data_IF_144462794076
#
_entry.id   IF_144462794076
#
_cell.length_a   1.000
_cell.length_b   1.000
_cell.length_c   1.000
_cell.angle_alpha   90.00
_cell.angle_beta   90.00
_cell.angle_gamma   90.00
#
_symmetry.space_group_name_H-M   'P 1'
#
loop_
_entity.id
_entity.type
_entity.pdbx_description
1 polymer ?
#
# COMPACT_ATOMS: atom_id res chain seq x y z
N UNK A 1 -25.87 27.23 6.34
CA UNK A 1 -26.10 25.83 6.62
C UNK A 1 -24.88 25.31 5.66
N UNK A 2 -24.01 25.64 5.79
CA UNK A 2 -22.98 25.58 4.75
C UNK A 2 -22.61 24.13 5.21
N UNK A 3 -22.22 23.00 4.31
CA UNK A 3 -21.97 21.63 4.34
C UNK A 3 -20.29 21.60 4.13
N UNK A 4 -19.17 21.17 5.54
CA UNK A 4 -18.55 20.97 5.48
C UNK A 4 -17.60 20.09 4.36
N UNK A 5 -16.46 20.25 3.79
CA UNK A 5 -15.65 19.33 2.79
C UNK A 5 -15.79 17.97 3.22
N UNK A 6 -16.63 16.88 2.82
CA UNK A 6 -17.00 15.45 2.97
C UNK A 6 -15.04 14.93 3.13
N UNK A 7 -14.71 14.32 4.02
CA UNK A 7 -13.69 13.54 3.89
C UNK A 7 -13.53 12.72 3.24
N UNK A 8 -12.98 12.47 2.42
CA UNK A 8 -12.49 11.31 1.01
C UNK A 8 -12.44 10.05 2.47
N UNK A 9 -13.34 8.91 2.26
CA UNK A 9 -12.62 7.64 3.37
C UNK A 9 -11.80 7.30 2.38
N UNK A 10 -10.63 6.83 3.66
CA UNK A 10 -9.34 6.35 3.37
C UNK A 10 -9.46 5.49 2.09
N UNK A 11 -8.71 4.91 1.53
CA UNK A 11 -8.57 3.91 0.27
C UNK A 11 -8.58 2.60 1.05
N UNK A 12 -9.76 1.79 0.76
CA UNK A 12 -9.82 0.40 0.91
C UNK A 12 -8.80 -0.68 0.47
N UNK A 13 -7.97 -1.43 1.07
CA UNK A 13 -7.08 -2.35 0.33
C UNK A 13 -7.77 -3.44 0.05
N UNK A 14 -7.54 -4.36 -0.88
CA UNK A 14 -8.35 -5.77 -1.47
C UNK A 14 -7.76 -6.63 0.05
N UNK A 15 -8.37 -7.50 0.35
CA UNK A 15 -8.13 -8.17 1.69
C UNK A 15 -8.94 -7.76 3.14
N UNK A 16 -9.22 -6.52 3.15
CA UNK A 16 -9.91 -5.69 4.23
C UNK A 16 -11.33 -6.08 4.54
N UNK A 17 -11.87 -6.18 3.81
CA UNK A 17 -13.64 -6.46 3.14
C UNK A 17 -13.58 -7.65 3.25
N UNK A 18 -15.24 -8.21 3.81
CA UNK A 18 -15.59 -9.50 3.39
C UNK A 18 -16.27 -9.23 2.56
N UNK A 19 -16.09 -10.82 1.73
CA UNK A 19 -16.98 -10.94 0.31
C UNK A 19 -18.70 -11.02 0.65
N UNK A 20 -19.00 -11.12 2.00
CA UNK A 20 -20.64 -11.05 2.48
C UNK A 20 -20.64 -9.93 3.06
N UNK A 21 -20.44 -9.23 3.09
CA UNK A 21 -20.80 -8.10 3.79
C UNK A 21 -22.24 -7.69 3.54
N UNK A 22 -23.33 -7.17 3.64
CA UNK A 22 -24.53 -6.78 3.51
C UNK A 22 -24.88 -6.01 2.32
N UNK A 23 -24.11 -4.70 2.70
CA UNK A 23 -23.71 -3.83 1.83
C UNK A 23 -23.28 -4.48 0.50
N UNK A 24 -22.43 -5.21 0.37
CA UNK A 24 -21.72 -5.59 -1.37
C UNK A 24 -22.56 -6.93 -1.84
N UNK A 25 -23.80 -7.05 -0.84
CA UNK A 25 -24.49 -8.11 -1.60
C UNK A 25 -25.41 -7.68 -2.70
N UNK A 26 -25.45 -7.63 -3.92
CA UNK A 26 -26.71 -7.58 -4.88
C UNK A 26 -27.50 -8.12 -4.27
N UNK A 27 -28.90 -7.28 -4.29
CA UNK A 27 -30.18 -6.83 -3.93
C UNK A 27 -31.08 -8.00 -4.79
N UNK A 28 -31.71 -8.90 -4.46
CA UNK A 28 -32.83 -9.35 -5.33
C UNK A 28 -34.02 -8.71 -5.49
N UNK A 29 -33.84 -8.50 -6.80
CA UNK A 29 -34.99 -7.83 -7.44
C UNK A 29 -34.78 -6.93 -8.61
N UNK A 30 -35.38 -6.51 -9.14
CA UNK A 30 -35.52 -6.30 -10.83
C UNK A 30 -34.18 -5.27 -10.75
N UNK A 31 -32.89 -5.45 -11.19
CA UNK A 31 -31.87 -4.99 -11.35
C UNK A 31 -31.71 -3.18 -11.91
N UNK A 32 -31.10 -2.88 -10.87
CA UNK A 32 -31.57 -1.22 -11.23
C UNK A 32 -29.62 -0.70 -11.76
N UNK A 33 -28.69 -2.06 -11.44
CA UNK A 33 -27.25 -1.83 -11.33
C UNK A 33 -27.25 -1.76 -12.76
N UNK A 34 -26.41 -1.38 -13.26
CA UNK A 34 -25.83 -1.53 -15.16
C UNK A 34 -25.11 -2.51 -14.83
N UNK A 35 -24.59 -3.36 -16.06
CA UNK A 35 -23.98 -4.76 -16.01
C UNK A 35 -22.39 -4.29 -15.52
N UNK A 36 -22.08 -3.38 -15.86
CA UNK A 36 -20.55 -2.57 -15.45
C UNK A 36 -20.17 -2.56 -14.12
N UNK A 37 -21.46 -2.04 -13.05
CA UNK A 37 -21.36 -2.03 -12.02
C UNK A 37 -21.48 -3.22 -11.25
N UNK A 38 -22.20 -4.05 -11.43
CA UNK A 38 -22.33 -5.78 -10.99
C UNK A 38 -20.69 -6.34 -11.82
N UNK A 39 -20.27 -6.42 -13.12
CA UNK A 39 -18.80 -6.42 -13.04
C UNK A 39 -17.91 -6.13 -12.24
N UNK A 40 -17.69 -4.80 -11.86
CA UNK A 40 -16.65 -4.29 -11.11
C UNK A 40 -17.08 -4.23 -9.34
N UNK A 41 -18.56 -4.63 -9.21
CA UNK A 41 -18.51 -5.24 -7.29
C UNK A 41 -17.67 -6.77 -7.51
N UNK A 42 -18.28 -7.27 -8.63
CA UNK A 42 -17.93 -8.75 -8.58
C UNK A 42 -16.11 -8.73 -8.36
N UNK A 43 -15.37 -7.94 -9.44
CA UNK A 43 -13.96 -8.27 -9.61
C UNK A 43 -13.70 -7.51 -7.74
N UNK A 44 -14.05 -6.40 -7.15
CA UNK A 44 -13.40 -6.10 -6.29
C UNK A 44 -13.72 -7.14 -4.80
N UNK A 45 -14.98 -8.34 -4.97
CA UNK A 45 -15.23 -9.23 -4.27
C UNK A 45 -14.06 -10.18 -4.07
N UNK A 46 -13.87 -10.59 -5.97
CA UNK A 46 -12.48 -11.35 -6.09
C UNK A 46 -10.98 -11.34 -5.51
N UNK A 47 -11.09 -9.84 -5.99
CA UNK A 47 -10.01 -9.10 -5.32
C UNK A 47 -9.47 -9.07 -3.60
N UNK A 48 -10.81 -9.00 -2.76
CA UNK A 48 -10.29 -9.24 -1.60
C UNK A 48 -10.48 -10.83 -1.13
N UNK A 49 -11.33 -11.29 -1.66
CA UNK A 49 -11.08 -12.69 -1.35
C UNK A 49 -10.33 -13.60 -1.94
N UNK A 50 -9.49 -13.32 -2.80
CA UNK A 50 -8.05 -13.60 -3.46
C UNK A 50 -6.64 -13.14 -1.98
N UNK A 51 -7.04 -12.18 -1.76
CA UNK A 51 -6.07 -11.33 -0.96
C UNK A 51 -5.82 -12.52 0.36
N UNK A 52 -7.22 -12.18 0.83
CA UNK A 52 -7.15 -13.02 2.55
C UNK A 52 -6.87 -14.52 1.96
N UNK A 53 -7.51 -15.33 1.31
CA UNK A 53 -6.90 -16.70 0.64
C UNK A 53 -5.42 -16.95 0.61
N UNK A 54 -4.74 -15.83 -0.26
CA UNK A 54 -3.13 -16.14 -0.35
C UNK A 54 -2.58 -15.66 0.93
N UNK A 55 -3.25 -15.18 1.88
CA UNK A 55 -2.59 -14.59 2.82
C UNK A 55 -3.08 -15.88 3.97
N UNK A 56 -3.73 -16.98 3.77
CA UNK A 56 -3.98 -17.82 4.64
C UNK A 56 -2.79 -19.05 3.92
N UNK A 57 -3.36 -19.35 3.01
CA UNK A 57 -2.75 -20.47 2.42
C UNK A 57 -1.31 -20.31 1.42
N UNK A 58 -0.97 -19.60 1.55
CA UNK A 58 -0.09 -19.42 0.73
C UNK A 58 -0.19 -19.32 -0.91
N UNK A 59 0.29 -18.47 -1.95
CA UNK A 59 -0.08 -18.26 -3.76
C UNK A 59 0.02 -20.11 -3.89
N UNK A 60 0.99 -20.74 -3.66
CA UNK A 60 1.46 -22.15 -4.27
C UNK A 60 0.27 -22.69 -4.06
N UNK A 61 -0.14 -22.91 -2.91
CA UNK A 61 -1.46 -23.65 -1.86
C UNK A 61 -3.10 -22.90 -2.96
N UNK A 62 -2.66 -21.97 -2.74
CA UNK A 62 -4.09 -21.15 -3.49
C UNK A 62 -5.15 -22.10 -4.68
N UNK A 63 -6.23 -22.62 -4.74
CA UNK A 63 -6.97 -22.51 -5.91
C UNK A 63 -8.04 -21.73 -6.36
N UNK A 64 -8.43 -21.53 -7.37
CA UNK A 64 -9.28 -20.67 -7.90
C UNK A 64 -10.92 -21.10 -7.08
N UNK A 65 -10.77 -22.15 -6.75
CA UNK A 65 -12.46 -22.85 -5.56
C UNK A 65 -12.12 -22.00 -4.55
N UNK A 66 -11.06 -21.77 -3.91
CA UNK A 66 -10.74 -21.31 -2.57
C UNK A 66 -11.48 -19.54 -2.66
N UNK A 67 -11.00 -19.19 -3.91
CA UNK A 67 -10.92 -17.65 -4.47
C UNK A 67 -12.73 -17.49 -4.61
N UNK A 68 -12.90 -18.20 -5.46
CA UNK A 68 -14.45 -17.83 -5.90
C UNK A 68 -15.51 -18.17 -4.15
N UNK A 69 -14.93 -19.24 -3.07
CA UNK A 69 -15.80 -19.29 -2.07
C UNK A 69 -15.37 -18.44 -0.49
N UNK A 70 -14.37 -17.63 -1.14
CA UNK A 70 -13.79 -17.05 0.03
C UNK A 70 -14.62 -15.62 -0.42
N UNK A 71 -15.30 -15.36 -2.03
CA UNK A 71 -15.52 -14.20 -2.41
C UNK A 71 -16.99 -14.33 -3.08
N UNK A 72 -17.56 -14.99 -2.87
CA UNK A 72 -18.70 -15.50 -3.22
C UNK A 72 -19.88 -15.84 -4.30
N UNK A 73 -18.34 -15.65 -5.33
CA UNK A 73 -18.57 -15.89 -7.02
C UNK A 73 -18.55 -17.13 -7.31
N UNK A 74 -19.46 -17.59 -8.41
CA UNK A 74 -18.48 -18.51 -8.71
C UNK A 74 -17.71 -18.87 -10.01
N UNK A 75 -17.22 -19.98 -10.52
CA UNK A 75 -16.15 -20.01 -11.04
C UNK A 75 -16.06 -19.48 -12.61
N UNK A 76 -17.21 -19.68 -13.45
CA UNK A 76 -17.67 -18.78 -14.73
C UNK A 76 -16.84 -17.05 -14.45
N UNK A 77 -17.54 -16.66 -13.75
CA UNK A 77 -17.55 -15.21 -13.26
C UNK A 77 -16.05 -14.81 -13.12
N UNK A 78 -15.31 -16.12 -12.35
CA UNK A 78 -14.25 -15.40 -12.31
C UNK A 78 -13.26 -15.38 -13.96
N UNK A 79 -13.23 -16.47 -14.40
CA UNK A 79 -12.95 -16.54 -15.48
C UNK A 79 -13.01 -15.50 -16.51
N UNK A 80 -14.16 -14.74 -16.56
CA UNK A 80 -14.93 -13.60 -17.49
C UNK A 80 -13.88 -12.51 -16.96
N UNK A 81 -13.22 -12.45 -15.77
CA UNK A 81 -12.69 -11.42 -15.40
C UNK A 81 -11.30 -11.54 -15.25
N UNK A 82 -10.71 -13.27 -15.11
CA UNK A 82 -9.38 -13.37 -15.13
C UNK A 82 -8.87 -14.46 -16.02
N UNK A 83 -7.93 -14.85 -16.90
CA UNK A 83 -7.34 -15.82 -17.52
C UNK A 83 -6.87 -16.87 -16.28
N UNK A 84 -6.68 -16.63 -15.03
CA UNK A 84 -6.10 -17.94 -14.13
C UNK A 84 -5.71 -17.12 -12.93
N UNK A 85 -4.99 -18.33 -12.27
CA UNK A 85 -4.79 -17.47 -10.72
C UNK A 85 -3.55 -16.14 -10.68
N UNK A 86 -2.79 -16.67 -12.00
CA UNK A 86 -1.32 -15.34 -11.84
C UNK A 86 -1.71 -14.40 -11.99
N UNK A 87 -2.61 -14.02 -13.38
CA UNK A 87 -3.38 -13.13 -13.48
C UNK A 87 -4.56 -11.93 -12.92
N UNK A 88 -5.34 -13.14 -11.69
CA UNK A 88 -5.93 -12.39 -10.38
C UNK A 88 -4.91 -12.26 -9.40
N UNK A 89 -3.89 -12.66 -9.44
CA UNK A 89 -2.48 -12.20 -8.29
C UNK A 89 -2.28 -10.69 -8.75
N UNK A 90 -1.98 -10.44 -10.01
CA UNK A 90 -0.89 -9.12 -10.47
C UNK A 90 -2.43 -8.41 -10.40
N UNK A 91 -3.26 -8.80 -10.84
CA UNK A 91 -4.61 -7.33 -10.94
C UNK A 91 -4.35 -7.16 -9.52
N UNK A 92 -4.42 -8.01 -8.54
CA UNK A 92 -4.77 -7.58 -6.90
C UNK A 92 -3.19 -6.97 -6.45
N UNK A 93 -2.44 -7.98 -7.03
CA UNK A 93 -1.30 -6.24 -6.51
C UNK A 93 -0.90 -5.25 -6.97
N UNK A 94 -1.15 -4.78 -8.46
CA UNK A 94 -1.32 -3.55 -9.03
C UNK A 94 -2.07 -2.87 -8.42
N UNK A 95 -3.33 -2.89 -8.20
CA UNK A 95 -4.67 -2.84 -7.77
C UNK A 95 -4.35 -1.81 -6.41
N UNK A 96 -4.33 -3.00 -5.29
CA UNK A 96 -3.42 -2.19 -4.45
C UNK A 96 -2.24 -2.05 -3.59
N UNK A 97 -1.15 -2.16 -4.44
CA UNK A 97 0.10 -0.85 -4.63
C UNK A 97 -0.25 0.27 -5.49
N UNK A 98 -1.12 0.43 -6.05
CA UNK A 98 -1.63 1.91 -6.67
C UNK A 98 -1.79 2.44 -5.84
N UNK A 99 -3.01 1.75 -4.93
CA UNK A 99 -3.51 2.54 -3.73
C UNK A 99 -2.67 2.88 -2.76
N UNK A 100 -1.42 2.22 -2.24
CA UNK A 100 -0.39 2.23 -1.31
C UNK A 100 0.55 3.86 -1.54
N UNK A 101 0.92 3.68 -3.25
CA UNK A 101 1.71 4.61 -3.48
C UNK A 101 0.70 6.27 -3.22
N UNK A 102 -0.58 6.23 -4.03
CA UNK A 102 -1.25 7.01 -3.50
C UNK A 102 -1.33 7.67 -2.23
N UNK A 103 -1.53 6.84 -0.94
CA UNK A 103 -1.42 7.55 -0.14
C UNK A 103 -0.02 8.29 0.44
N UNK A 104 1.18 7.24 0.11
CA UNK A 104 2.23 8.03 0.12
C UNK A 104 2.73 9.31 -0.52
N UNK A 105 1.87 9.16 -2.01
CA UNK A 105 1.93 10.66 -2.78
C UNK A 105 1.64 12.06 -2.24
N UNK A 106 0.00 11.46 -1.19
CA UNK A 106 -0.65 12.38 -0.84
C UNK A 106 0.35 12.88 0.55
N UNK A 107 0.51 11.75 1.54
CA UNK A 107 1.65 12.35 2.54
C UNK A 107 2.53 12.85 2.32
N UNK A 108 3.94 12.83 1.36
CA UNK A 108 4.55 13.62 0.79
C UNK A 108 4.43 14.96 0.42
N UNK A 109 3.51 14.98 -0.71
CA UNK A 109 2.78 16.55 -0.92
C UNK A 109 2.52 17.31 0.27
N UNK A 110 2.18 17.15 0.98
CA UNK A 110 1.65 17.50 2.56
C UNK A 110 3.08 18.47 3.28
N UNK A 111 3.85 17.81 2.65
CA UNK A 111 5.23 18.89 3.49
C UNK A 111 5.78 19.53 2.66
N UNK A 112 6.78 20.35 2.96
CA UNK A 112 7.52 21.93 2.59
C UNK A 112 8.56 21.21 2.41
N UNK A 113 10.01 20.02 2.92
CA UNK A 113 11.03 19.50 2.31
C UNK A 113 11.10 18.56 2.29
N UNK A 114 11.98 17.93 1.76
CA UNK A 114 12.21 16.42 1.44
C UNK A 114 12.39 15.50 2.57
N UNK A 115 13.18 16.20 3.53
CA UNK A 115 13.20 14.96 4.65
C UNK A 115 11.93 14.66 4.94
N UNK A 116 11.43 15.87 5.13
CA UNK A 116 10.22 15.75 5.86
C UNK A 116 9.05 14.73 4.96
N UNK A 117 9.30 14.83 3.91
CA UNK A 117 8.39 14.18 2.52
C UNK A 117 8.79 13.12 2.84
N UNK A 118 10.15 12.49 3.30
CA UNK A 118 10.80 10.91 3.01
C UNK A 118 9.95 10.45 4.59
N UNK A 119 9.93 11.16 5.33
CA UNK A 119 9.65 10.32 6.66
C UNK A 119 7.61 10.05 6.46
N UNK A 120 7.05 11.39 5.63
CA UNK A 120 6.05 11.07 5.84
C UNK A 120 4.89 10.39 4.73
N UNK A 121 6.02 9.71 4.11
CA UNK A 121 5.95 8.52 2.69
C UNK A 121 5.86 7.71 3.14
N UNK A 122 7.00 7.46 4.39
CA UNK A 122 7.68 6.13 4.76
C UNK A 122 6.17 6.05 6.25
N UNK A 123 5.98 6.62 6.70
CA UNK A 123 5.15 6.60 7.83
C UNK A 123 3.65 6.02 7.29
N UNK A 124 3.02 6.79 5.97
CA UNK A 124 2.10 6.24 5.44
C UNK A 124 2.22 4.94 4.94
N UNK A 125 3.12 4.66 4.21
CA UNK A 125 3.18 2.96 3.56
C UNK A 125 3.53 2.28 4.66
N UNK A 126 4.35 2.60 5.77
CA UNK A 126 4.05 1.71 7.28
C UNK A 126 3.01 1.03 7.87
N UNK A 127 1.81 2.49 7.90
CA UNK A 127 0.81 2.29 8.85
C UNK A 127 -0.14 1.88 7.76
N UNK A 128 -0.20 2.17 6.51
CA UNK A 128 -1.15 1.37 5.56
C UNK A 128 -0.96 -0.16 5.17
N UNK A 129 0.21 -1.00 5.57
CA UNK A 129 0.65 -2.01 5.27
C UNK A 129 0.24 -2.48 6.83
N UNK A 130 0.35 -1.82 7.74
CA UNK A 130 0.29 -2.73 9.04
C UNK A 130 -1.48 -2.20 9.68
N UNK A 131 -2.11 -1.86 9.12
CA UNK A 131 -3.78 -1.80 8.60
C UNK A 131 -4.13 -3.15 7.88
N UNK A 132 -3.40 -3.28 6.46
CA UNK A 132 -3.50 -4.60 5.82
C UNK A 132 -2.73 -6.18 5.74
N UNK A 133 -2.77 -6.46 7.33
CA UNK A 133 -1.97 -7.30 7.02
C UNK A 133 -1.95 -8.65 6.21
N UNK A 134 -3.16 -8.96 5.77
CA UNK A 134 -3.38 -9.50 4.38
C UNK A 134 -2.95 -9.25 2.93
N UNK A 135 -3.27 -7.90 2.31
CA UNK A 135 -2.37 -7.19 1.36
C UNK A 135 -0.89 -7.47 1.53
N UNK A 136 -0.26 -7.00 2.48
CA UNK A 136 1.11 -6.80 2.97
C UNK A 136 2.00 -8.09 2.68
N UNK A 137 1.33 -9.33 2.94
CA UNK A 137 1.82 -10.87 3.08
C UNK A 137 1.75 -10.64 1.80
N UNK A 138 0.57 -11.11 0.79
CA UNK A 138 0.43 -10.96 -0.68
C UNK A 138 1.54 -10.09 -1.35
N UNK A 139 1.13 -9.21 -1.04
CA UNK A 139 2.10 -7.92 -2.05
C UNK A 139 3.50 -8.15 -2.18
N UNK A 140 4.19 -8.20 -0.64
CA UNK A 140 5.66 -8.25 -0.53
C UNK A 140 6.13 -9.57 -0.02
N UNK A 141 5.47 -10.29 0.15
CA UNK A 141 6.16 -11.98 0.35
C UNK A 141 5.95 -12.88 -0.61
N UNK A 142 4.23 -13.56 -1.04
CA UNK A 142 3.99 -14.27 -2.02
C UNK A 142 4.11 -13.68 -3.56
N UNK A 143 4.55 -12.77 -3.56
CA UNK A 143 4.90 -12.18 -4.79
C UNK A 143 5.62 -12.97 -5.37
N UNK A 144 7.16 -13.40 -4.63
CA UNK A 144 8.08 -14.43 -5.20
C UNK A 144 7.60 -15.78 -5.67
N UNK A 145 6.69 -16.44 -4.96
CA UNK A 145 5.85 -17.52 -4.85
C UNK A 145 5.41 -17.52 -6.41
N UNK A 146 5.23 -17.09 -6.90
CA UNK A 146 4.11 -16.37 -8.69
C UNK A 146 5.69 -16.91 -9.92
N UNK A 147 6.40 -16.36 -9.37
CA UNK A 147 7.80 -17.01 -10.58
C UNK A 147 7.95 -15.47 -11.05
N UNK A 148 8.30 -15.67 -12.33
CA UNK A 148 9.39 -14.42 -13.47
C UNK A 148 7.92 -13.33 -13.49
N UNK A 149 6.28 -13.30 -13.95
CA UNK A 149 5.63 -12.34 -13.57
C UNK A 149 5.34 -11.79 -12.20
N UNK A 150 5.72 -12.18 -11.29
CA UNK A 150 6.00 -11.75 -9.73
C UNK A 150 6.93 -11.26 -9.54
N UNK A 151 8.08 -11.71 -10.34
CA UNK A 151 9.43 -10.70 -10.13
C UNK A 151 9.17 -9.34 -11.02
N UNK A 152 8.82 -9.15 -12.28
CA UNK A 152 8.64 -8.14 -12.85
C UNK A 152 7.40 -6.85 -12.45
N UNK A 153 6.81 -7.58 -11.71
CA UNK A 153 5.50 -6.72 -10.77
C UNK A 153 6.52 -6.24 -9.58
N UNK A 154 7.52 -6.60 -8.83
CA UNK A 154 7.97 -6.39 -8.17
C UNK A 154 8.85 -5.33 -8.23
N UNK A 155 9.54 -5.18 -9.33
CA UNK A 155 10.72 -4.42 -10.06
C UNK A 155 9.84 -3.31 -10.77
N UNK A 156 8.52 -3.29 -10.96
CA UNK A 156 7.88 -2.33 -11.92
C UNK A 156 7.39 -1.16 -9.97
N UNK A 157 6.98 -2.48 -8.81
CA UNK A 157 6.91 -1.27 -7.86
C UNK A 157 7.96 -0.46 -7.50
N UNK A 158 9.15 -1.53 -7.39
CA UNK A 158 10.65 -0.44 -6.78
C UNK A 158 11.12 0.20 -7.58
N UNK A 159 10.86 0.48 -9.14
CA UNK A 159 11.05 1.79 -9.77
C UNK A 159 9.91 2.90 -9.29
N UNK A 160 8.79 2.79 -9.05
CA UNK A 160 7.79 3.60 -8.34
C UNK A 160 8.30 4.14 -7.15
N UNK A 161 8.79 3.25 -6.40
CA UNK A 161 9.41 4.00 -5.08
C UNK A 161 10.95 4.96 -5.55
N UNK A 162 11.66 4.59 -6.16
CA UNK A 162 12.76 5.72 -7.20
C UNK A 162 11.93 6.91 -7.36
N UNK A 163 11.06 6.91 -7.78
CA UNK A 163 10.21 8.28 -8.63
C UNK A 163 9.93 9.02 -6.80
N UNK A 164 9.96 9.05 -5.60
CA UNK A 164 10.22 9.67 -4.82
C UNK A 164 11.52 10.46 -4.33
N UNK A 165 12.61 10.17 -4.92
CA UNK A 165 13.78 10.31 -5.35
C UNK A 165 14.27 11.18 -5.87
N UNK A 166 13.43 11.72 -6.88
CA UNK A 166 13.49 12.97 -8.31
C UNK A 166 14.04 14.27 -7.65
N UNK A 167 14.04 14.51 -6.60
CA UNK A 167 14.47 15.74 -6.03
C UNK A 167 15.43 15.86 -5.27
N UNK A 168 16.32 14.68 -4.92
CA UNK A 168 16.75 14.38 -3.74
C UNK A 168 18.48 15.47 -3.87
N UNK A 169 18.74 15.60 -2.44
CA UNK A 169 19.77 16.76 -2.47
C UNK A 169 21.44 15.43 -2.87
N UNK A 170 22.42 16.53 -3.98
CA UNK A 170 23.51 15.72 -4.44
C UNK A 170 24.06 15.18 -3.02
N UNK A 171 24.85 13.62 -3.19
CA UNK A 171 25.27 13.22 -1.99
C UNK A 171 26.58 13.64 -2.13
N UNK A 172 27.06 13.81 -0.74
CA UNK A 172 28.70 14.24 -0.81
C UNK A 172 29.61 13.22 -0.97
N UNK A 173 29.05 11.43 -1.65
CA UNK A 173 29.72 10.05 -1.72
C UNK A 173 30.09 9.89 -3.16
N UNK A 174 31.08 9.66 -3.27
CA UNK A 174 31.37 9.34 -4.96
C UNK A 174 30.63 7.80 -4.87
N UNK A 175 29.69 7.96 -5.14
CA UNK A 175 28.71 6.83 -5.50
C UNK A 175 27.65 7.74 -6.43
N UNK A 176 27.51 7.12 -7.59
CA UNK A 176 26.24 7.51 -8.24
C UNK A 176 24.81 7.67 -7.48
N UNK A 177 24.15 8.57 -7.52
CA UNK A 177 22.94 9.28 -6.80
C UNK A 177 21.89 7.85 -7.42
N UNK A 178 21.48 7.60 -8.43
CA UNK A 178 20.87 6.33 -8.81
C UNK A 178 20.93 5.28 -8.10
N UNK A 179 22.68 4.70 -7.85
CA UNK A 179 23.02 3.67 -7.09
C UNK A 179 22.66 3.79 -5.65
N UNK A 180 22.98 4.70 -5.07
CA UNK A 180 22.12 5.25 -3.81
C UNK A 180 21.18 4.75 -3.78
N UNK A 181 19.79 5.41 -4.45
CA UNK A 181 18.80 5.00 -4.34
C UNK A 181 18.21 3.51 -4.61
N UNK A 182 18.86 3.00 -5.88
CA UNK A 182 18.88 1.39 -5.25
C UNK A 182 19.01 0.72 -4.25
N UNK A 183 20.50 1.26 -3.65
CA UNK A 183 20.65 0.58 -2.56
C UNK A 183 19.50 0.66 -1.71
N UNK A 184 18.83 1.93 -1.07
CA UNK A 184 18.18 2.53 -0.47
C UNK A 184 16.73 1.81 -0.71
N UNK A 185 16.14 2.16 -1.31
CA UNK A 185 15.24 1.32 -1.92
C UNK A 185 14.85 -0.27 -1.84
N UNK A 186 15.95 -0.95 -2.36
CA UNK A 186 16.32 -2.28 -1.76
C UNK A 186 16.30 -2.69 -0.28
N UNK A 187 17.05 -1.75 0.44
CA UNK A 187 17.14 -1.70 2.14
C UNK A 187 15.66 -1.66 2.52
N UNK A 188 15.06 -0.60 2.54
CA UNK A 188 13.90 -0.51 2.79
C UNK A 188 12.58 -1.35 2.35
N UNK A 189 12.80 -2.19 1.23
CA UNK A 189 11.99 -3.26 0.67
C UNK A 189 12.49 -4.34 1.75
N UNK A 190 13.61 -4.76 2.00
CA UNK A 190 13.80 -6.01 2.50
C UNK A 190 13.75 -5.85 4.29
N UNK A 191 13.69 -4.65 4.65
CA UNK A 191 13.03 -4.37 6.02
C UNK A 191 11.78 -4.81 6.45
N UNK A 192 11.12 -4.20 5.15
CA UNK A 192 9.68 -4.29 5.20
C UNK A 192 9.50 -5.97 5.31
N UNK A 193 10.01 -6.67 4.03
CA UNK A 193 9.66 -7.88 3.97
C UNK A 193 10.35 -9.18 4.86
N UNK A 194 11.23 -8.88 5.98
CA UNK A 194 11.70 -9.46 7.19
C UNK A 194 10.41 -9.46 7.94
N UNK A 195 10.22 -8.05 8.38
CA UNK A 195 8.92 -7.81 9.34
C UNK A 195 7.60 -8.51 9.06
N UNK A 196 7.62 -8.79 7.50
CA UNK A 196 6.02 -9.34 7.07
C UNK A 196 6.24 -10.84 7.10
N UNK A 197 7.20 -11.16 6.81
CA UNK A 197 7.55 -12.83 6.67
C UNK A 197 7.68 -13.73 8.14
N UNK A 198 7.75 -12.84 8.78
CA UNK A 198 7.87 -13.12 10.38
C UNK A 198 6.72 -12.46 10.98
N UNK A 199 5.59 -12.31 10.49
CA UNK A 199 4.51 -12.41 11.24
C UNK A 199 4.10 -11.31 12.00
N UNK A 200 4.79 -10.48 11.60
CA UNK A 200 5.36 -9.09 12.60
C UNK A 200 4.64 -7.40 12.28
N UNK A 201 3.77 -7.96 11.10
CA UNK A 201 3.24 -7.09 10.43
C UNK A 201 2.76 -6.07 11.28
N UNK A 202 2.20 -5.94 12.43
CA UNK A 202 1.43 -4.59 13.00
C UNK A 202 2.45 -3.86 13.67
N UNK A 203 4.00 -4.82 14.00
CA UNK A 203 5.08 -3.66 14.23
C UNK A 203 6.04 -2.97 13.29
N UNK A 204 5.24 -2.87 12.21
CA UNK A 204 6.24 -1.65 10.87
C UNK A 204 6.18 -0.22 11.19
N UNK A 205 5.33 0.32 11.61
CA UNK A 205 5.13 1.76 12.53
C UNK A 205 6.47 1.71 13.02
N UNK A 206 6.96 0.84 13.84
CA UNK A 206 8.01 1.01 14.46
C UNK A 206 9.56 0.93 13.75
N UNK A 207 9.44 0.52 12.51
CA UNK A 207 10.45 0.57 11.62
C UNK A 207 10.68 1.81 11.21
N UNK A 208 9.78 3.08 11.36
CA UNK A 208 9.65 4.23 11.07
C UNK A 208 11.17 5.12 11.20
N UNK A 209 11.71 5.14 12.60
CA UNK A 209 12.90 6.37 12.96
C UNK A 209 13.97 5.64 12.27
N UNK A 210 14.19 4.09 12.21
CA UNK A 210 15.45 3.41 11.53
C UNK A 210 15.37 3.31 9.73
N UNK A 211 14.23 3.54 9.48
CA UNK A 211 14.31 3.71 8.01
C UNK A 211 14.19 5.16 7.46
N UNK A 212 13.51 5.89 8.11
CA UNK A 212 14.39 7.33 8.07
C UNK A 212 15.32 7.78 8.21
N UNK A 213 15.87 7.51 8.98
CA UNK A 213 17.46 7.60 9.28
C UNK A 213 18.61 7.30 7.97
N UNK A 214 18.04 5.59 7.14
CA UNK A 214 18.52 4.92 6.47
C UNK A 214 18.49 5.54 4.81
N UNK A 215 17.30 6.37 5.13
CA UNK A 215 16.91 7.10 3.57
C UNK A 215 17.58 8.17 3.24
N UNK A 216 17.69 8.90 4.64
CA UNK A 216 18.21 10.28 4.52
C UNK A 216 19.66 10.60 4.92
N UNK A 217 20.44 9.39 5.27
CA UNK A 217 21.72 9.79 5.91
C UNK A 217 22.90 9.18 4.98
N UNK A 218 23.05 8.67 3.54
CA UNK A 218 23.79 8.80 3.05
C UNK A 218 23.52 10.17 1.70
N UNK A 219 22.46 11.04 2.08
CA UNK A 219 22.08 12.12 1.13
C UNK A 219 22.69 13.57 1.80
N UNK A 220 22.06 13.53 3.47
CA UNK A 220 22.40 14.77 4.06
C UNK A 220 23.44 14.64 5.48
N UNK A 221 24.06 13.34 5.28
CA UNK A 221 25.07 13.20 5.92
C UNK A 221 24.47 12.53 7.55
N UNK A 222 24.96 11.77 8.32
CA UNK A 222 24.37 10.94 9.82
C UNK A 222 23.87 11.83 10.99
N UNK A 223 24.63 13.11 10.76
CA UNK A 223 24.18 14.45 11.85
C UNK A 223 22.84 14.83 11.94
N UNK A 224 23.27 15.11 10.29
CA UNK A 224 21.58 16.08 9.84
C UNK A 224 20.71 15.48 9.65
N UNK A 225 20.51 13.93 9.44
CA UNK A 225 19.87 13.25 9.15
C UNK A 225 19.13 12.49 10.88
N UNK A 226 19.90 12.25 11.33
CA UNK A 226 19.83 12.29 13.16
C UNK A 226 18.99 13.22 13.75
N UNK A 227 19.34 14.34 13.69
CA UNK A 227 18.25 15.80 13.92
C UNK A 227 16.95 15.79 13.37
N UNK A 228 16.94 15.17 12.22
CA UNK A 228 15.45 14.93 11.51
C UNK A 228 14.43 13.95 11.96
N UNK A 229 15.05 12.59 12.94
CA UNK A 229 14.50 11.66 14.03
C UNK A 229 13.80 12.28 15.07
N UNK A 230 14.29 13.51 15.77
CA UNK A 230 13.64 14.06 16.65
C UNK A 230 12.27 15.23 16.25
N UNK A 231 12.77 15.65 14.98
CA UNK A 231 11.54 16.16 14.71
C UNK A 231 9.55 15.20 15.17
N UNK A 232 9.15 15.67 15.73
CA UNK A 232 7.87 15.28 16.12
C UNK A 232 7.06 15.09 14.48
N UNK A 233 6.52 14.26 14.00
CA UNK A 233 5.41 13.63 13.17
C UNK A 233 4.63 14.78 13.20
N UNK A 234 4.50 15.26 11.82
CA UNK A 234 3.22 16.58 11.37
C UNK A 234 2.24 15.99 12.14
N UNK A 235 1.17 16.80 12.92
CA UNK A 235 0.17 16.39 14.17
C UNK A 235 -0.90 16.42 12.71
N UNK A 236 -1.17 15.27 12.94
CA UNK A 236 -2.50 14.66 12.15
C UNK A 236 -3.91 16.11 12.41
N UNK A 237 -3.75 16.56 13.16
CA UNK A 237 -4.57 17.55 14.23
C UNK A 237 -4.84 18.68 12.90
N UNK A 238 -5.98 19.36 12.96
CA UNK A 238 -5.82 20.12 12.42
C UNK A 238 -6.15 21.55 13.68
N UNK A 239 -5.79 22.66 13.30
CA UNK A 239 -5.16 23.61 14.48
C UNK A 239 -6.66 24.22 14.99
N UNK A 240 -6.30 24.07 16.49
CA UNK A 240 -7.69 24.31 17.20
C UNK A 240 -7.82 26.09 16.88
N UNK A 241 -9.01 25.90 16.68
CA UNK A 241 -10.22 26.89 16.12
C UNK A 241 -9.35 28.32 16.43
N UNK A 242 -9.45 29.22 15.74
CA UNK A 242 -9.49 30.60 16.30
C UNK A 242 -10.63 30.95 16.21
N UNK A 243 -11.49 30.89 16.98
CA UNK A 243 -12.87 30.80 17.59
C UNK A 243 -12.67 31.64 19.17
N UNK A 244 -12.28 32.96 18.97
CA UNK A 244 -12.49 34.31 20.62
C UNK A 244 -11.74 35.45 19.68
N UNK A 245 -12.14 35.62 18.96
CA UNK A 245 -12.54 37.45 19.04
C UNK A 245 -13.36 37.94 18.45
N UNK A 246 -14.86 37.91 18.70
CA UNK A 246 -15.39 39.10 18.73
C UNK A 246 -16.65 38.88 19.98
N UNK A 247 -16.37 39.90 20.88
CA UNK A 247 -17.17 40.62 21.72
C UNK A 247 -17.37 41.97 22.14
#
# INVERSE_FOLDING_TARGET
MATGPSATPAPVLPGTRTGREPERSLRRGPRRDSAEAVAANQRDRLLDGFVRTVAQLGYAQTRVSDICQAAGVTRPVFYELFKGKEDAFLAAHRHGTAMVINVMEEAHARTSDWPGAVRAGLGALLGTLAEAPAFAAMAIVEIDAVGPAGWDAREELLARFRDFFTDVPESGLPIPTEELVDIVVGGVYSAIHRRIAAGRTAELPGLLPGLTFSVLAPFLGPQRAAVRLADPAPSTNPPPDCLAAEA
#
